data_IF_683444489000
#
_entry.id   IF_683444489000
#
_cell.length_a   1.000
_cell.length_b   1.000
_cell.length_c   1.000
_cell.angle_alpha   90.00
_cell.angle_beta   90.00
_cell.angle_gamma   90.00
#
_symmetry.space_group_name_H-M   'P 1'
#
loop_
_entity.id
_entity.type
_entity.pdbx_description
1 polymer ?
#
# COMPACT_ATOMS: atom_id res chain seq x y z
N UNK A 1 -4.40 17.54 -0.34
CA UNK A 1 -4.93 19.02 -0.98
C UNK A 1 -6.29 18.79 -1.19
N UNK A 2 -6.66 17.33 -2.14
CA UNK A 2 -8.05 17.32 -2.61
C UNK A 2 -9.26 17.02 -1.79
N UNK A 3 -8.67 16.43 -0.81
CA UNK A 3 -9.32 16.29 0.84
C UNK A 3 -10.29 17.05 1.10
N UNK A 4 -9.15 18.04 1.61
CA UNK A 4 -9.38 19.46 2.29
C UNK A 4 -10.36 19.71 1.54
N UNK A 5 -10.24 20.45 -0.04
CA UNK A 5 -11.32 21.00 -0.47
C UNK A 5 -12.23 20.61 -0.62
N UNK A 6 -12.72 18.77 -0.76
CA UNK A 6 -14.14 18.47 -0.38
C UNK A 6 -14.27 18.55 0.99
N UNK A 7 -14.06 19.22 1.83
CA UNK A 7 -14.15 19.46 3.19
C UNK A 7 -13.73 18.39 4.04
N UNK A 8 -12.78 17.45 4.31
CA UNK A 8 -12.42 16.23 4.77
C UNK A 8 -11.39 16.95 5.73
N UNK A 9 -11.45 16.89 6.99
CA UNK A 9 -10.25 17.17 8.04
C UNK A 9 -8.96 16.30 7.50
N UNK A 10 -8.45 16.27 6.87
CA UNK A 10 -7.35 15.70 6.62
C UNK A 10 -5.72 16.28 6.32
N UNK A 11 -4.77 14.98 6.92
CA UNK A 11 -3.28 15.46 7.28
C UNK A 11 -2.52 14.82 6.40
N UNK A 12 -1.76 15.26 5.80
CA UNK A 12 -0.10 14.39 5.05
C UNK A 12 0.53 14.28 6.11
N UNK A 13 1.33 12.91 6.69
CA UNK A 13 1.89 12.32 6.59
C UNK A 13 3.29 11.62 6.46
N UNK A 14 4.60 12.39 6.23
CA UNK A 14 5.36 12.77 5.21
C UNK A 14 7.08 12.50 5.95
N UNK A 15 7.95 12.12 5.77
CA UNK A 15 9.38 12.17 5.91
C UNK A 15 9.69 13.30 6.10
N UNK A 16 9.90 14.28 5.31
CA UNK A 16 10.29 15.85 4.68
C UNK A 16 9.74 17.06 5.59
N UNK A 17 8.78 16.14 6.45
CA UNK A 17 7.41 17.65 7.34
C UNK A 17 8.47 17.29 8.62
N UNK A 18 8.82 18.63 9.38
CA UNK A 18 9.19 18.31 10.77
C UNK A 18 9.68 17.61 11.71
N UNK A 19 9.41 17.26 13.00
CA UNK A 19 9.58 16.66 13.93
C UNK A 19 8.36 16.97 14.30
N UNK A 20 8.50 18.46 14.97
CA UNK A 20 7.18 19.06 15.19
C UNK A 20 6.12 18.92 14.76
N UNK A 21 6.11 19.43 13.41
CA UNK A 21 4.92 18.99 12.50
C UNK A 21 4.09 17.75 12.67
N UNK A 22 5.10 16.82 12.69
CA UNK A 22 4.43 15.12 12.60
C UNK A 22 3.71 14.86 13.61
N UNK A 23 4.75 15.48 15.07
CA UNK A 23 4.40 15.38 16.25
C UNK A 23 2.67 15.93 16.52
N UNK A 24 2.37 17.11 16.00
CA UNK A 24 1.08 17.28 15.89
C UNK A 24 0.09 17.03 15.26
N UNK A 25 0.33 16.59 13.98
CA UNK A 25 -0.73 16.65 13.01
C UNK A 25 -0.93 14.73 14.13
N UNK A 26 -0.24 14.24 14.45
CA UNK A 26 -0.38 12.62 15.31
C UNK A 26 -1.29 13.19 16.68
N UNK A 27 -0.90 14.10 17.56
CA UNK A 27 -1.85 14.71 18.14
C UNK A 27 -2.96 14.65 17.35
N UNK A 28 -3.10 15.55 16.87
CA UNK A 28 -4.77 16.45 15.92
C UNK A 28 -5.69 14.80 15.46
N UNK A 29 -4.93 13.84 15.06
CA UNK A 29 -5.67 12.59 14.74
C UNK A 29 -5.98 11.96 15.63
N UNK A 30 -4.96 11.64 16.72
CA UNK A 30 -5.64 10.48 18.04
C UNK A 30 -6.87 11.47 18.68
N UNK A 31 -6.70 12.95 18.59
CA UNK A 31 -7.76 13.56 19.14
C UNK A 31 -8.84 13.89 18.72
N UNK A 32 -9.07 13.19 17.28
CA UNK A 32 -10.39 12.86 16.24
C UNK A 32 -10.49 14.23 15.82
N UNK A 33 -9.35 15.55 15.85
CA UNK A 33 -9.32 16.75 14.90
C UNK A 33 -8.89 16.80 13.44
N UNK A 34 -8.39 15.66 13.59
CA UNK A 34 -8.23 14.93 12.20
C UNK A 34 -8.87 14.02 11.92
N UNK A 35 -9.80 13.91 10.58
CA UNK A 35 -10.66 12.58 10.15
C UNK A 35 -9.70 11.29 9.56
N UNK A 36 -8.31 12.01 9.04
CA UNK A 36 -7.72 11.34 7.93
C UNK A 36 -6.35 11.66 7.83
N UNK A 37 -5.90 10.57 8.33
CA UNK A 37 -4.21 10.65 8.11
C UNK A 37 -3.84 10.22 6.60
N UNK A 38 -3.00 10.53 5.81
CA UNK A 38 -2.33 10.22 4.56
C UNK A 38 -0.79 10.09 4.65
N UNK A 39 -0.51 8.66 4.62
CA UNK A 39 0.88 8.54 5.12
C UNK A 39 1.67 7.59 4.17
N UNK A 40 2.86 7.75 4.12
CA UNK A 40 3.53 6.95 3.26
C UNK A 40 4.41 5.95 4.02
N UNK A 41 4.68 4.65 3.80
CA UNK A 41 4.83 3.64 4.43
C UNK A 41 6.02 3.96 5.38
N UNK A 42 7.25 4.56 5.11
CA UNK A 42 8.11 4.91 5.06
C UNK A 42 8.03 5.65 6.92
N UNK A 43 7.24 6.89 6.53
CA UNK A 43 6.75 7.77 7.93
C UNK A 43 5.31 6.86 8.61
N UNK A 44 4.95 5.76 8.49
CA UNK A 44 3.81 5.35 8.69
C UNK A 44 4.74 4.30 9.94
N UNK A 45 6.33 3.45 9.79
CA UNK A 45 6.41 2.59 10.49
C UNK A 45 6.84 3.34 11.92
N UNK A 46 6.71 2.96 12.60
CA UNK A 46 6.91 3.42 14.40
C UNK A 46 6.30 4.10 15.03
N UNK A 47 5.00 4.70 14.12
CA UNK A 47 4.08 5.55 14.73
C UNK A 47 3.19 3.95 15.88
N UNK A 48 2.87 4.32 16.70
CA UNK A 48 1.82 4.07 17.59
C UNK A 48 0.93 4.67 17.50
N UNK A 49 0.04 4.44 16.58
CA UNK A 49 -1.13 4.48 16.57
C UNK A 49 -1.91 2.85 15.73
N UNK A 50 -2.80 2.38 16.97
CA UNK A 50 -3.52 1.20 16.53
C UNK A 50 -5.09 1.72 16.90
N UNK A 51 -6.18 0.65 16.24
CA UNK A 51 -7.49 0.29 16.62
C UNK A 51 -8.05 1.32 15.66
N UNK A 52 -7.44 1.46 14.76
CA UNK A 52 -8.22 2.12 13.53
C UNK A 52 -9.52 1.45 13.40
N UNK A 53 -10.74 2.54 13.21
CA UNK A 53 -11.77 1.92 12.50
C UNK A 53 -11.52 1.56 11.02
N UNK A 54 -11.04 2.12 10.02
CA UNK A 54 -10.66 2.42 8.74
C UNK A 54 -9.26 2.07 8.03
N UNK A 55 -8.45 1.20 7.37
CA UNK A 55 -7.45 1.65 7.15
C UNK A 55 -7.78 1.17 5.45
N UNK A 56 -7.00 2.44 4.86
CA UNK A 56 -7.63 2.22 3.07
C UNK A 56 -5.96 2.17 2.49
N UNK A 57 -5.72 0.90 1.72
CA UNK A 57 -4.68 1.03 0.76
C UNK A 57 -4.77 1.69 -0.49
N UNK A 58 -4.58 2.89 -0.47
CA UNK A 58 -4.74 3.97 -1.75
C UNK A 58 -3.64 3.39 -2.76
N UNK A 59 -2.40 3.41 -2.74
CA UNK A 59 -1.75 2.56 -3.93
C UNK A 59 -1.38 0.84 -2.36
N UNK A 60 -1.27 -0.04 -3.62
CA UNK A 60 -0.68 -1.40 -2.66
C UNK A 60 0.82 -1.38 -2.46
N UNK A 61 0.96 -1.79 -1.46
CA UNK A 61 2.38 -2.43 -0.87
C UNK A 61 2.80 -3.10 -1.48
N UNK A 62 4.10 -2.62 -2.05
CA UNK A 62 4.98 -3.93 -2.77
C UNK A 62 5.35 -5.18 -2.51
N UNK A 63 4.98 -5.71 -0.90
CA UNK A 63 4.96 -6.93 -0.57
C UNK A 63 3.73 -7.16 0.50
N UNK A 64 3.35 -8.77 0.37
CA UNK A 64 2.49 -9.10 1.31
C UNK A 64 2.81 -8.97 3.01
N UNK A 65 4.08 -8.89 3.25
CA UNK A 65 4.33 -8.71 4.35
C UNK A 65 3.95 -7.15 5.21
N UNK A 66 4.02 -6.10 3.92
CA UNK A 66 4.08 -4.58 4.33
C UNK A 66 2.42 -4.78 4.49
N UNK A 67 1.81 -5.27 3.74
CA UNK A 67 0.29 -5.18 3.80
C UNK A 67 -0.39 -5.52 4.98
N UNK A 68 0.21 -7.03 6.04
CA UNK A 68 -0.56 -7.32 6.81
C UNK A 68 -0.02 -5.98 8.06
N UNK A 69 1.20 -4.94 7.53
CA UNK A 69 1.45 -4.70 8.53
C UNK A 69 0.53 -2.99 8.18
N UNK A 70 -0.03 -3.11 7.09
CA UNK A 70 -1.09 -1.92 7.54
C UNK A 70 -2.52 -2.46 7.84
N UNK A 71 -2.90 -3.27 7.33
CA UNK A 71 -4.31 -3.76 7.79
C UNK A 71 -3.98 -4.20 9.21
N UNK A 72 -3.27 -4.69 9.65
CA UNK A 72 -3.09 -4.69 10.99
C UNK A 72 -2.78 -3.59 12.05
N UNK A 73 -3.33 -2.20 11.45
CA UNK A 73 -3.61 -1.06 12.19
C UNK A 73 -5.26 -0.95 12.73
N UNK A 74 -5.99 -2.01 12.06
CA UNK A 74 -7.45 -1.98 12.39
C UNK A 74 -7.49 -3.41 12.68
N UNK A 75 -8.79 -3.54 13.56
CA UNK A 75 -8.90 -4.69 13.75
C UNK A 75 -8.16 -5.38 14.41
N UNK A 76 -7.69 -5.02 15.62
CA UNK A 76 -7.07 -5.47 16.65
C UNK A 76 -7.80 -5.96 18.28
N UNK A 77 -7.29 -6.65 18.89
CA UNK A 77 -7.69 -7.20 20.60
C UNK A 77 -9.58 -7.24 20.09
N UNK A 78 -9.67 -7.92 19.56
CA UNK A 78 -11.15 -8.71 19.10
C UNK A 78 -12.36 -7.07 19.03
N UNK A 79 -11.70 -6.11 18.54
CA UNK A 79 -12.22 -4.89 17.91
C UNK A 79 -12.17 -5.12 16.78
N UNK A 80 -13.59 -4.72 15.53
CA UNK A 80 -13.88 -5.14 14.49
C UNK A 80 -13.29 -3.74 13.56
N UNK A 81 -12.96 -4.05 12.64
CA UNK A 81 -11.94 -3.22 11.37
C UNK A 81 -12.39 -3.44 10.52
N UNK A 82 -12.43 -1.94 9.45
CA UNK A 82 -12.29 -2.56 8.16
C UNK A 82 -10.82 -2.23 7.27
N UNK A 83 -10.65 -2.97 6.59
CA UNK A 83 -9.57 -2.62 5.97
C UNK A 83 -10.02 -2.46 3.92
N UNK A 84 -9.75 -1.30 2.98
CA UNK A 84 -10.11 -1.30 2.05
C UNK A 84 -8.71 -1.17 1.01
N UNK A 85 -8.81 -2.14 -0.08
CA UNK A 85 -7.54 -1.99 -0.84
C UNK A 85 -7.92 -1.59 -2.37
N UNK A 86 -7.49 -0.42 -2.65
CA UNK A 86 -7.49 -0.18 -4.50
C UNK A 86 -7.33 -0.64 -5.25
N UNK A 87 -7.71 -1.34 -6.42
CA UNK A 87 -7.21 -2.22 -6.94
C UNK A 87 -7.87 -1.98 -8.32
N UNK A 88 -7.04 -1.56 -9.20
CA UNK A 88 -7.00 -0.87 -10.57
C UNK A 88 -6.63 -2.82 -11.67
N UNK A 89 -7.07 -2.23 -13.18
CA UNK A 89 -6.45 -3.17 -13.97
C UNK A 89 -5.06 -3.79 -13.63
N UNK A 90 -4.22 -2.55 -13.55
CA UNK A 90 -3.11 -2.81 -13.83
C UNK A 90 -2.18 -3.27 -12.51
N UNK A 91 -3.03 -3.21 -11.48
CA UNK A 91 -2.76 -3.32 -10.27
C UNK A 91 -3.23 -5.27 -9.82
N UNK A 92 -4.21 -5.69 -10.22
CA UNK A 92 -4.86 -6.83 -9.79
C UNK A 92 -3.94 -8.16 -10.13
N UNK A 93 -2.75 -8.11 -10.63
CA UNK A 93 -2.26 -9.16 -10.81
C UNK A 93 -1.20 -8.91 -9.41
N UNK A 94 -0.65 -7.95 -9.58
CA UNK A 94 0.35 -7.98 -7.76
C UNK A 94 -0.74 -7.98 -6.82
N UNK A 95 -2.02 -7.80 -6.68
CA UNK A 95 -3.02 -8.18 -5.04
C UNK A 95 -2.99 -9.47 -5.41
N UNK A 96 -3.00 -10.38 -6.20
CA UNK A 96 -3.27 -11.91 -6.33
C UNK A 96 -2.24 -12.56 -5.88
N UNK A 97 -0.47 -11.74 -6.05
CA UNK A 97 0.07 -12.40 -5.73
C UNK A 97 0.30 -12.25 -4.17
N UNK A 98 -0.30 -11.06 -3.50
CA UNK A 98 -0.44 -10.43 -1.88
C UNK A 98 -1.17 -11.81 -1.43
N UNK A 99 -2.90 -11.96 -1.69
CA UNK A 99 -3.49 -13.03 -1.59
C UNK A 99 -2.79 -13.72 -1.60
N UNK A 100 -2.50 -14.50 -2.55
CA UNK A 100 -1.74 -16.13 -2.40
C UNK A 100 -0.79 -16.29 -1.15
N UNK A 101 0.14 -15.60 -1.33
CA UNK A 101 0.70 -14.94 -0.50
C UNK A 101 0.10 -15.49 1.50
N UNK A 102 -1.07 -14.61 1.31
CA UNK A 102 -1.48 -14.60 2.63
C UNK A 102 -2.44 -15.62 2.96
N UNK A 103 -2.65 -16.61 2.01
CA UNK A 103 -3.66 -18.02 2.04
C UNK A 103 -5.15 -17.13 1.93
N UNK A 104 -5.53 -16.38 1.66
CA UNK A 104 -7.20 -15.61 1.72
C UNK A 104 -6.97 -15.05 0.35
N UNK A 105 -8.32 -15.12 -0.01
CA UNK A 105 -8.95 -14.06 -0.84
C UNK A 105 -9.73 -13.31 -0.37
N UNK A 106 -9.50 -11.61 -0.71
CA UNK A 106 -10.66 -10.76 -0.42
C UNK A 106 -11.68 -10.18 -1.48
N UNK A 107 -12.78 -10.32 -0.54
CA UNK A 107 -14.06 -10.13 -1.69
C UNK A 107 -13.45 -8.72 -2.52
N UNK A 108 -14.13 -8.87 -3.92
CA UNK A 108 -14.69 -7.66 -4.62
C UNK A 108 -15.45 -7.24 -4.42
N UNK A 109 -15.33 -5.56 -4.67
CA UNK A 109 -16.60 -5.18 -4.92
C UNK A 109 -16.17 -3.59 -5.62
N UNK A 110 -17.42 -3.32 -6.59
CA UNK A 110 -17.21 -2.16 -7.30
C UNK A 110 -18.28 -1.02 -7.12
N UNK A 111 -17.45 0.19 -7.34
CA UNK A 111 -18.11 1.23 -6.65
C UNK A 111 -18.92 1.65 -8.11
N UNK A 112 -20.14 1.92 -8.01
CA UNK A 112 -20.74 2.76 -9.31
C UNK A 112 -20.37 4.25 -9.53
N UNK A 113 -19.83 4.21 -10.98
CA UNK A 113 -18.94 4.84 -11.40
C UNK A 113 -17.60 5.59 -11.64
N UNK A 114 -17.00 3.91 -10.93
CA UNK A 114 -15.79 3.40 -11.10
C UNK A 114 -15.33 2.53 -11.55
N UNK A 115 -15.68 2.39 -12.28
CA UNK A 115 -15.61 1.06 -12.99
C UNK A 115 -14.26 1.06 -13.49
N UNK A 116 -13.16 0.18 -13.43
CA UNK A 116 -12.27 0.30 -14.20
C UNK A 116 -12.27 0.25 -15.97
N UNK A 117 -11.36 1.79 -16.20
CA UNK A 117 -11.80 1.44 -17.91
C UNK A 117 -10.98 0.18 -18.53
N UNK A 118 -11.82 -0.29 -19.35
CA UNK A 118 -11.17 -1.32 -19.75
C UNK A 118 -10.45 -1.56 -20.71
N UNK A 119 -10.01 -0.62 -20.94
CA UNK A 119 -8.04 -0.37 -21.72
C UNK A 119 -7.26 0.02 -20.64
N UNK A 120 -6.76 -1.46 -20.54
CA UNK A 120 -5.29 -1.70 -19.94
C UNK A 120 -4.53 -0.79 -21.17
N UNK A 121 -3.70 -0.20 -20.70
CA UNK A 121 -2.82 0.83 -21.67
C UNK A 121 -1.90 -0.93 -22.52
N UNK A 122 -1.69 -0.76 -23.85
CA UNK A 122 -0.75 -2.32 -24.01
C UNK A 122 0.19 -1.62 -23.95
N UNK A 123 0.95 -2.26 -22.87
CA UNK A 123 2.54 -2.10 -22.43
C UNK A 123 2.87 -1.74 -21.25
N UNK A 124 1.87 -1.96 -19.98
CA UNK A 124 2.57 -2.01 -18.44
C UNK A 124 2.47 -3.50 -18.21
N UNK A 125 2.84 -4.21 -18.26
CA UNK A 125 2.49 -6.04 -18.18
C UNK A 125 4.54 -5.67 -17.70
N UNK A 126 5.01 -4.81 -17.37
CA UNK A 126 6.23 -4.83 -16.27
C UNK A 126 6.21 -4.40 -15.23
N UNK A 127 5.22 -5.33 -14.63
CA UNK A 127 5.42 -5.85 -12.78
C UNK A 127 5.87 -6.63 -12.71
N UNK A 128 6.81 -6.93 -14.24
CA UNK A 128 7.92 -8.17 -14.04
C UNK A 128 8.90 -7.82 -12.95
N UNK A 129 8.45 -8.69 -11.54
CA UNK A 129 10.09 -8.85 -10.77
C UNK A 129 11.27 -9.07 -11.39
N UNK A 130 12.30 -8.41 -11.65
CA UNK A 130 13.50 -8.07 -12.20
C UNK A 130 13.58 -9.34 -12.19
N UNK A 131 14.31 -10.11 -13.45
CA UNK A 131 14.63 -11.37 -13.40
C UNK A 131 16.32 -11.42 -12.61
N UNK A 132 16.41 -12.63 -12.26
CA UNK A 132 17.14 -13.03 -11.14
C UNK A 132 18.80 -12.87 -12.13
N UNK A 133 19.22 -11.37 -11.20
CA UNK A 133 20.66 -10.85 -11.79
C UNK A 133 21.53 -12.02 -12.06
N UNK A 134 22.13 -12.57 -13.25
CA UNK A 134 22.84 -13.44 -13.49
C UNK A 134 24.55 -13.42 -12.34
N UNK A 135 24.08 -14.55 -11.93
CA UNK A 135 25.48 -14.91 -10.67
C UNK A 135 26.96 -14.89 -11.76
N UNK A 136 27.71 -14.21 -10.60
CA UNK A 136 29.37 -14.00 -11.30
C UNK A 136 29.58 -15.39 -11.72
N UNK A 137 28.65 -17.15 -11.42
CA UNK A 137 29.36 -18.04 -11.83
C UNK A 137 28.27 -17.79 -13.33
N UNK A 138 27.33 -17.51 -13.21
CA UNK A 138 26.71 -17.30 -14.69
C UNK A 138 27.19 -16.82 -15.92
N UNK A 139 28.05 -15.57 -15.39
CA UNK A 139 28.56 -15.27 -16.07
C UNK A 139 29.70 -15.56 -17.12
N UNK A 140 30.86 -16.32 -16.12
CA UNK A 140 31.80 -17.19 -16.17
C UNK A 140 31.25 -17.95 -17.17
N UNK A 141 30.21 -18.73 -16.74
CA UNK A 141 29.40 -20.37 -17.97
C UNK A 141 29.46 -19.70 -19.25
N UNK A 142 28.98 -18.47 -19.37
CA UNK A 142 28.75 -17.83 -20.58
C UNK A 142 29.41 -17.44 -21.50
N UNK A 143 30.70 -17.05 -20.82
CA UNK A 143 31.94 -16.67 -21.47
C UNK A 143 33.23 -17.44 -21.76
N UNK A 144 32.95 -19.18 -21.68
CA UNK A 144 33.61 -20.37 -21.76
C UNK A 144 33.69 -20.12 -23.00
N UNK A 145 34.76 -20.60 -23.85
CA UNK A 145 34.18 -20.81 -24.97
C UNK A 145 34.59 -22.57 -25.53
N UNK A 146 33.04 -22.23 -26.13
CA UNK A 146 32.96 -24.07 -26.68
C UNK A 146 34.20 -24.60 -27.59
N UNK A 147 34.94 -25.55 -26.82
CA UNK A 147 35.35 -26.96 -27.22
C UNK A 147 34.72 -27.33 -28.57
#
# INVERSE_FOLDING_TARGET
DKLRRAGIAAAAFHGDASQGARTQVLADFKSGTLRVLVATDLAARGIDIAHLPVVVNYDLPRSAVDYVHRIGRTARAGAGGLAISLVSADTEAHFRLIEKRQGHRVAREQIPGFEPSAVAAPGSASGGVKGKRPSKKDKLRAAAPKA
#
